data_IF_792502009315
#
_entry.id   IF_792502009315
#
_cell.length_a   1.000
_cell.length_b   1.000
_cell.length_c   1.000
_cell.angle_alpha   90.00
_cell.angle_beta   90.00
_cell.angle_gamma   90.00
#
_symmetry.space_group_name_H-M   'P 1'
#
loop_
_entity.id
_entity.type
_entity.pdbx_description
1 polymer ?
#
# COMPACT_ATOMS: atom_id res chain seq x y z
N UNK A 1 -79.64 4.57 -16.54
CA UNK A 1 -79.25 3.36 -15.57
C UNK A 1 -78.25 2.17 -16.14
N UNK A 2 -78.55 1.65 -16.76
CA UNK A 2 -77.65 0.71 -17.34
C UNK A 2 -76.72 1.10 -17.99
N UNK A 3 -77.16 1.96 -19.19
CA UNK A 3 -75.90 2.57 -19.64
C UNK A 3 -74.79 3.55 -18.88
N UNK A 4 -75.11 4.01 -17.92
CA UNK A 4 -74.21 4.62 -17.04
C UNK A 4 -73.67 3.81 -16.11
N UNK A 5 -73.79 2.43 -16.03
CA UNK A 5 -73.03 1.75 -14.68
C UNK A 5 -72.27 1.43 -15.83
N UNK A 6 -72.30 1.24 -17.09
CA UNK A 6 -71.57 0.32 -18.19
C UNK A 6 -70.25 1.52 -18.65
N UNK A 7 -70.73 2.73 -17.98
CA UNK A 7 -69.53 3.72 -18.72
C UNK A 7 -68.62 4.19 -17.68
N UNK A 8 -69.49 3.85 -16.50
CA UNK A 8 -68.24 4.59 -15.05
C UNK A 8 -67.25 2.51 -14.75
N UNK A 9 -67.90 1.78 -15.25
CA UNK A 9 -67.42 0.15 -15.27
C UNK A 9 -65.91 0.46 -16.34
N UNK A 10 -66.10 0.60 -16.90
CA UNK A 10 -64.92 0.86 -18.41
C UNK A 10 -64.48 1.80 -18.13
N UNK A 11 -64.54 3.46 -17.76
CA UNK A 11 -63.37 4.19 -17.08
C UNK A 11 -62.96 4.09 -15.91
N UNK A 12 -63.34 2.99 -14.62
CA UNK A 12 -62.60 2.14 -13.26
C UNK A 12 -61.74 1.03 -14.35
N UNK A 13 -62.21 0.60 -14.96
CA UNK A 13 -61.04 -0.48 -15.46
C UNK A 13 -60.25 0.10 -16.64
N UNK A 14 -59.89 1.41 -17.60
CA UNK A 14 -59.25 2.23 -17.88
C UNK A 14 -58.17 2.97 -16.71
N UNK A 15 -58.55 3.26 -15.13
CA UNK A 15 -57.73 3.81 -14.44
C UNK A 15 -56.78 3.03 -13.55
N UNK A 16 -57.74 1.38 -13.72
CA UNK A 16 -57.05 0.45 -12.92
C UNK A 16 -55.69 -0.34 -13.97
N UNK A 17 -56.41 -0.39 -15.32
CA UNK A 17 -54.76 -0.79 -16.22
C UNK A 17 -54.10 0.27 -16.09
N UNK A 18 -53.95 1.78 -16.03
CA UNK A 18 -53.01 2.57 -16.06
C UNK A 18 -52.01 2.86 -14.81
N UNK A 19 -52.58 2.52 -13.35
CA UNK A 19 -52.02 1.91 -12.60
C UNK A 19 -50.99 0.71 -12.32
N UNK A 20 -51.45 -0.14 -13.26
CA UNK A 20 -50.90 -1.16 -12.72
C UNK A 20 -49.57 -1.08 -14.17
N UNK A 21 -50.07 -0.50 -14.93
CA UNK A 21 -48.94 -0.12 -15.70
C UNK A 21 -47.58 0.61 -15.03
N UNK A 22 -47.85 1.67 -14.56
CA UNK A 22 -47.54 2.48 -13.47
C UNK A 22 -46.29 1.62 -12.85
N UNK A 23 -46.91 1.22 -11.71
CA UNK A 23 -46.45 0.23 -10.52
C UNK A 23 -45.66 -0.98 -11.49
N UNK A 24 -46.03 -1.04 -12.55
CA UNK A 24 -45.02 -2.40 -13.49
C UNK A 24 -43.87 -1.36 -13.73
N UNK A 25 -44.46 -0.50 -14.36
CA UNK A 25 -42.56 0.40 -14.49
C UNK A 25 -41.68 0.65 -13.58
N UNK A 26 -42.36 0.75 -12.62
CA UNK A 26 -41.90 1.33 -10.81
C UNK A 26 -40.85 0.21 -10.49
N UNK A 27 -41.68 -0.73 -10.52
CA UNK A 27 -40.91 -2.42 -10.65
C UNK A 27 -39.74 -2.48 -11.02
N UNK A 28 -39.47 -2.31 -12.81
CA UNK A 28 -38.54 -2.20 -13.48
C UNK A 28 -37.43 -1.83 -12.65
N UNK A 29 -38.20 -0.08 -12.47
CA UNK A 29 -36.56 0.91 -12.34
C UNK A 29 -36.09 0.14 -10.81
N UNK A 30 -37.20 -0.37 -10.14
CA UNK A 30 -36.66 -0.50 -8.55
C UNK A 30 -35.21 -1.62 -8.89
N UNK A 31 -36.02 -2.97 -9.50
CA UNK A 31 -35.08 -3.80 -9.95
C UNK A 31 -33.45 -3.02 -10.73
N UNK A 32 -34.07 -2.47 -11.61
CA UNK A 32 -32.98 -2.14 -12.42
C UNK A 32 -31.89 -1.21 -11.39
N UNK A 33 -32.09 -0.55 -10.89
CA UNK A 33 -31.19 0.64 -9.08
C UNK A 33 -30.66 -0.93 -8.61
N UNK A 34 -31.28 -1.77 -8.11
CA UNK A 34 -30.55 -2.84 -7.70
C UNK A 34 -29.82 -3.46 -7.90
N UNK A 35 -29.53 -3.75 -9.20
CA UNK A 35 -28.47 -4.07 -10.20
C UNK A 35 -27.30 -3.42 -9.75
N UNK A 36 -27.68 -1.76 -10.24
CA UNK A 36 -26.37 -0.91 -9.91
C UNK A 36 -25.71 -1.06 -8.87
N UNK A 37 -26.96 -0.93 -7.89
CA UNK A 37 -26.23 -1.20 -6.37
C UNK A 37 -25.35 -2.19 -5.87
N UNK A 38 -25.90 -3.68 -6.33
CA UNK A 38 -25.40 -4.44 -6.40
C UNK A 38 -23.85 -4.64 -6.94
N UNK A 39 -23.24 -3.85 -8.11
CA UNK A 39 -22.46 -3.75 -9.21
C UNK A 39 -21.19 -2.69 -7.94
N UNK A 40 -21.99 -1.79 -7.65
CA UNK A 40 -21.02 -0.23 -6.89
C UNK A 40 -21.04 -1.34 -5.50
N UNK A 41 -21.15 -2.00 -5.21
CA UNK A 41 -20.65 -2.55 -3.74
C UNK A 41 -19.75 -3.94 -4.11
N UNK A 42 -19.63 -4.65 -5.23
CA UNK A 42 -18.75 -5.42 -6.00
C UNK A 42 -17.61 -4.69 -5.92
N UNK A 43 -17.74 -3.25 -6.50
CA UNK A 43 -16.34 -2.58 -6.99
C UNK A 43 -16.13 -1.61 -5.45
N UNK A 44 -17.13 -1.89 -4.83
CA UNK A 44 -16.34 -0.87 -3.33
C UNK A 44 -15.50 -2.09 -2.40
N UNK A 45 -16.04 -3.04 -2.81
CA UNK A 45 -14.92 -4.90 -2.04
C UNK A 45 -13.92 -4.42 -2.98
N UNK A 46 -13.83 -4.55 -3.98
CA UNK A 46 -12.66 -4.85 -5.20
C UNK A 46 -11.75 -3.74 -4.58
N UNK A 47 -12.51 -2.37 -4.77
CA UNK A 47 -11.62 -1.38 -3.76
C UNK A 47 -10.83 -1.58 -2.78
N UNK A 48 -11.50 -1.73 -1.74
CA UNK A 48 -11.05 -2.29 -0.65
C UNK A 48 -10.06 -3.07 -0.57
N UNK A 49 -9.96 -4.04 -1.14
CA UNK A 49 -8.90 -5.52 -1.12
C UNK A 49 -7.77 -4.97 -1.93
N UNK A 50 -8.19 -4.26 -3.01
CA UNK A 50 -6.76 -2.93 -3.50
C UNK A 50 -6.04 -2.59 -2.46
N UNK A 51 -6.80 -1.67 -1.71
CA UNK A 51 -6.29 -0.81 -0.44
C UNK A 51 -5.45 -1.00 0.06
N UNK A 52 -6.14 -2.51 0.53
CA UNK A 52 -5.21 -3.53 2.21
C UNK A 52 -4.10 -3.54 1.51
N UNK A 53 -4.10 -4.12 0.16
CA UNK A 53 -2.93 -5.13 -0.76
C UNK A 53 -1.58 -3.92 -0.50
N UNK A 54 -2.20 -2.19 -1.04
CA UNK A 54 -1.49 -1.23 -1.17
C UNK A 54 -0.81 -0.84 0.17
N UNK A 55 -1.54 -0.72 1.16
CA UNK A 55 -1.24 -0.76 3.03
C UNK A 55 -0.37 -1.13 3.22
N UNK A 56 -0.31 -2.75 2.55
CA UNK A 56 0.46 -4.03 3.20
C UNK A 56 1.91 -3.59 2.44
N UNK A 57 1.96 -3.36 1.05
CA UNK A 57 3.42 -2.95 0.20
C UNK A 57 3.53 -1.76 0.84
N UNK A 58 3.05 -0.71 0.99
CA UNK A 58 3.77 0.60 1.86
C UNK A 58 4.27 0.43 2.91
N UNK A 59 3.55 -0.61 3.99
CA UNK A 59 4.34 -0.95 5.32
C UNK A 59 5.66 -2.17 4.41
N UNK A 60 5.52 -2.90 4.15
CA UNK A 60 6.81 -3.54 3.53
C UNK A 60 7.83 -2.15 3.33
N UNK A 61 7.77 -1.26 2.29
CA UNK A 61 8.59 -0.52 1.90
C UNK A 61 9.29 0.41 2.93
N UNK A 62 8.24 0.65 4.10
CA UNK A 62 8.64 1.71 5.31
C UNK A 62 9.85 0.39 5.83
N UNK A 63 9.63 -0.70 6.34
CA UNK A 63 10.40 -1.83 6.45
C UNK A 63 11.67 -1.69 5.99
N UNK A 64 11.85 -1.99 4.90
CA UNK A 64 13.03 -1.93 3.89
C UNK A 64 13.57 -0.24 4.12
N UNK A 65 13.30 1.10 3.97
CA UNK A 65 13.37 1.59 3.94
C UNK A 65 14.39 1.87 5.27
N UNK A 66 13.85 1.29 6.32
CA UNK A 66 13.97 1.66 7.91
C UNK A 66 15.10 0.58 7.99
N UNK A 67 16.01 -0.64 7.61
CA UNK A 67 16.49 -1.35 7.46
C UNK A 67 18.29 -0.86 6.75
N UNK A 68 17.57 -0.42 5.80
CA UNK A 68 18.47 0.22 4.28
C UNK A 68 19.04 1.66 5.10
N UNK A 69 18.21 2.15 6.10
CA UNK A 69 19.05 3.68 7.16
C UNK A 69 19.99 2.95 7.92
N UNK A 70 19.41 1.92 8.53
CA UNK A 70 20.27 1.70 9.26
C UNK A 70 21.80 1.17 9.06
N UNK A 71 21.69 0.06 7.78
CA UNK A 71 22.82 -0.14 7.03
C UNK A 71 23.25 0.93 7.00
N UNK A 72 22.66 1.93 6.27
CA UNK A 72 23.52 3.19 5.96
C UNK A 72 24.33 3.70 7.09
N UNK A 73 23.82 3.78 8.35
CA UNK A 73 24.48 4.35 9.71
C UNK A 73 25.62 3.11 9.91
N UNK A 74 25.61 2.23 9.74
CA UNK A 74 26.53 1.37 10.12
C UNK A 74 27.65 1.27 9.24
N UNK A 75 27.50 1.27 7.79
CA UNK A 75 28.42 1.69 6.74
C UNK A 75 29.03 3.05 7.31
N UNK A 76 27.99 4.04 7.41
CA UNK A 76 29.22 5.41 7.76
C UNK A 76 29.80 5.49 9.16
N UNK A 77 29.55 4.49 10.23
CA UNK A 77 30.08 4.69 11.33
C UNK A 77 31.51 3.84 10.94
N UNK A 78 31.37 2.83 10.27
CA UNK A 78 32.64 2.20 9.70
C UNK A 78 33.83 2.77 9.04
N UNK A 79 32.94 3.61 8.07
CA UNK A 79 33.80 4.49 6.99
C UNK A 79 34.33 6.07 8.09
N UNK A 80 33.62 6.03 8.91
CA UNK A 80 34.69 7.24 10.16
C UNK A 80 35.74 6.64 10.87
N UNK A 81 35.43 5.16 11.37
CA UNK A 81 36.76 4.92 12.29
C UNK A 81 37.62 4.60 11.08
N UNK A 82 37.27 4.03 10.08
CA UNK A 82 38.00 3.63 8.76
C UNK A 82 39.21 4.90 8.61
N UNK A 83 38.67 6.30 8.43
CA UNK A 83 38.82 7.28 8.44
C UNK A 83 39.89 8.18 9.16
N UNK A 84 39.47 7.31 10.41
CA UNK A 84 40.41 7.91 11.53
C UNK A 84 41.73 7.10 11.50
N UNK A 85 41.41 5.66 11.59
CA UNK A 85 42.59 4.88 11.29
C UNK A 85 43.77 5.03 10.44
N UNK A 86 43.34 5.68 8.86
CA UNK A 86 43.74 6.24 7.95
C UNK A 86 44.85 7.29 8.61
N UNK A 87 44.04 8.16 9.03
CA UNK A 87 44.61 9.74 9.52
C UNK A 87 45.89 9.08 10.69
N UNK A 88 45.71 8.74 11.53
CA UNK A 88 46.82 7.97 12.35
C UNK A 88 47.61 7.08 11.81
N UNK A 89 47.63 6.45 10.81
CA UNK A 89 48.77 5.69 10.11
C UNK A 89 49.64 6.77 9.42
N UNK A 90 48.62 8.02 8.26
CA UNK A 90 49.70 8.62 8.05
C UNK A 90 50.90 9.67 8.98
N UNK A 91 50.08 10.34 9.99
CA UNK A 91 50.84 10.89 10.99
C UNK A 91 52.18 9.93 11.31
N UNK A 92 51.83 8.67 11.65
CA UNK A 92 53.02 7.79 11.99
C UNK A 92 54.02 7.87 10.62
N UNK A 93 53.33 7.57 9.35
CA UNK A 93 54.16 7.64 8.33
C UNK A 93 54.97 8.67 7.93
N UNK A 94 54.47 9.69 8.35
CA UNK A 94 54.95 11.27 7.94
C UNK A 94 56.06 11.21 9.18
N UNK A 95 56.10 10.67 10.54
CA UNK A 95 57.02 10.78 11.88
C UNK A 95 58.19 9.69 10.91
N UNK A 96 57.74 8.70 10.50
CA UNK A 96 59.27 8.21 9.67
C UNK A 96 59.88 8.34 9.28
N UNK A 97 58.79 9.02 8.12
CA UNK A 97 59.65 9.73 6.83
C UNK A 97 60.39 10.94 7.65
N UNK A 98 60.26 11.83 8.69
CA UNK A 98 61.58 12.44 8.99
C UNK A 98 62.13 11.91 9.55
N UNK A 99 62.27 10.97 10.65
CA UNK A 99 63.05 9.79 11.23
C UNK A 99 64.48 9.79 10.42
N UNK A 100 63.94 8.73 9.33
CA UNK A 100 64.55 8.33 8.02
C UNK A 100 65.48 9.66 7.23
N UNK A 101 64.48 10.96 6.97
CA UNK A 101 65.70 11.94 6.83
C UNK A 101 66.45 12.17 7.51
N UNK A 102 66.62 12.51 8.93
CA UNK A 102 67.73 12.93 9.92
C UNK A 102 68.63 11.67 9.80
N UNK A 103 68.30 10.12 9.36
CA UNK A 103 69.21 9.32 9.43
C UNK A 103 69.67 9.66 7.83
N UNK A 104 69.27 10.16 6.61
CA UNK A 104 69.93 10.32 5.49
C UNK A 104 70.92 11.71 5.82
N UNK A 105 70.60 12.59 6.66
CA UNK A 105 71.43 13.89 6.94
C UNK A 105 72.48 13.73 7.70
N UNK A 106 72.38 12.66 8.55
CA UNK A 106 73.53 12.33 9.36
C UNK A 106 74.42 10.95 9.07
N UNK A 107 74.43 10.87 7.66
CA UNK A 107 75.65 9.57 7.48
C UNK A 107 77.16 10.11 7.68
N UNK A 108 77.96 9.81 8.34
CA UNK A 108 79.07 9.66 8.10
C UNK A 108 80.04 9.76 6.78
N UNK A 109 80.60 10.08 6.58
CA UNK A 109 81.57 10.64 5.43
C UNK A 109 82.85 9.48 4.67
N UNK A 110 83.02 8.04 5.62
CA UNK A 110 83.58 7.27 5.54
C UNK A 110 82.35 5.93 5.61
N UNK A 111 82.66 4.80 4.79
CA UNK A 111 82.13 3.61 4.53
C UNK A 111 82.46 2.93 5.85
N UNK A 112 81.60 1.59 6.20
CA UNK A 112 81.76 0.78 7.42
C UNK A 112 83.27 0.09 6.88
N UNK A 113 83.05 0.12 5.25
CA UNK A 113 84.48 -1.17 5.33
C UNK A 113 85.67 -0.22 5.03
N UNK A 114 85.64 1.11 4.49
CA UNK A 114 86.85 2.14 5.23
C UNK A 114 87.27 1.68 6.36
N UNK A 115 86.35 2.31 7.50
CA UNK A 115 86.51 2.06 8.74
C UNK A 115 87.43 1.24 9.33
N UNK A 116 86.70 -0.46 8.66
CA UNK A 116 87.44 -1.46 8.93
C UNK A 116 88.49 -2.13 8.39
N UNK A 117 88.57 -1.64 7.05
CA UNK A 117 90.17 -1.38 6.62
C UNK A 117 91.30 -0.46 7.25
N UNK A 118 90.98 0.96 7.90
CA UNK A 118 91.47 1.04 8.01
C UNK A 118 92.28 0.80 9.99
N UNK A 119 91.32 -0.12 10.72
CA UNK A 119 91.34 -0.92 12.10
C UNK A 119 92.49 -1.72 10.85
N UNK A 120 92.23 -2.19 10.41
CA UNK A 120 92.45 -3.91 10.06
C UNK A 120 94.38 -3.43 9.71
N UNK A 121 94.62 -2.25 9.09
CA UNK A 121 96.03 -1.69 8.77
C UNK A 121 96.69 -1.46 9.75
N UNK A 122 95.95 -0.54 10.59
CA UNK A 122 96.43 -0.26 12.74
C UNK A 122 96.57 -1.52 12.56
N UNK A 123 96.13 -2.30 13.07
CA UNK A 123 96.30 -3.70 14.06
C UNK A 123 97.75 -4.32 13.34
N UNK A 124 97.55 -4.44 11.84
CA UNK A 124 98.55 -4.85 10.72
C UNK A 124 99.95 -4.21 11.45
N UNK A 125 100.26 -3.21 11.50
CA UNK A 125 101.27 -1.96 11.69
C UNK A 125 101.25 -2.49 13.13
N UNK A 126 100.37 -2.52 14.10
CA UNK A 126 101.01 -2.72 15.50
C UNK A 126 101.20 -4.11 15.47
N UNK A 127 101.17 -5.21 15.04
CA UNK A 127 101.49 -6.38 14.94
C UNK A 127 103.05 -6.79 14.08
N UNK A 128 103.44 -5.86 13.10
CA UNK A 128 104.25 -6.43 12.37
C UNK A 128 105.50 -5.35 11.89
N UNK A 129 105.59 -4.20 13.07
CA UNK A 129 106.74 -3.91 13.33
C UNK A 129 107.36 -3.57 14.96
N UNK A 130 108.55 -4.21 14.58
CA UNK A 130 109.05 -4.77 15.94
C UNK A 130 110.09 -2.72 16.34
N UNK A 131 109.84 -2.49 17.28
CA UNK A 131 110.22 -1.91 18.14
C UNK A 131 109.90 -0.02 18.13
N UNK A 132 108.32 -0.09 18.04
CA UNK A 132 107.86 1.38 18.48
C UNK A 132 107.93 1.93 19.58
N UNK A 133 107.76 3.14 19.68
CA UNK A 133 108.19 3.85 20.84
C UNK A 133 106.43 4.08 21.29
N UNK A 134 107.04 3.69 23.07
CA UNK A 134 105.42 3.98 23.82
C UNK A 134 104.53 4.79 23.71
N UNK A 135 105.27 6.03 22.80
CA UNK A 135 103.61 7.02 22.67
C UNK A 135 102.88 6.38 21.22
N UNK A 136 103.75 5.87 20.47
CA UNK A 136 103.15 5.52 19.18
C UNK A 136 102.09 4.29 19.20
N UNK A 137 102.43 3.77 19.54
CA UNK A 137 101.99 2.49 20.57
C UNK A 137 100.61 2.93 20.72
N UNK A 138 100.63 3.69 21.97
CA UNK A 138 99.27 5.10 22.60
C UNK A 138 98.70 5.53 21.33
N UNK A 139 99.32 6.23 20.36
CA UNK A 139 98.76 6.74 19.31
C UNK A 139 97.51 5.63 18.61
N UNK A 140 98.39 4.74 17.85
CA UNK A 140 97.73 3.36 17.63
C UNK A 140 96.81 3.17 18.18
N UNK A 141 96.53 2.32 19.03
CA UNK A 141 95.58 2.17 20.21
C UNK A 141 94.25 3.15 20.50
N UNK A 142 94.87 4.16 20.71
CA UNK A 142 93.89 5.46 20.85
C UNK A 142 92.98 5.45 19.66
N UNK A 143 93.77 5.48 18.41
CA UNK A 143 92.67 5.53 17.22
C UNK A 143 92.39 3.97 16.45
N UNK A 144 92.64 3.28 17.39
CA UNK A 144 91.93 1.70 16.81
C UNK A 144 90.74 1.80 17.90
N UNK A 145 90.76 2.50 19.07
CA UNK A 145 89.82 2.53 19.96
C UNK A 145 88.45 3.42 19.41
N UNK A 146 88.80 4.46 18.85
CA UNK A 146 88.00 5.48 17.94
C UNK A 146 88.01 5.40 16.97
N UNK A 147 88.09 4.37 16.15
CA UNK A 147 87.84 4.06 14.85
C UNK A 147 86.68 2.50 15.05
N UNK A 148 86.57 1.79 16.12
CA UNK A 148 86.10 0.63 16.54
C UNK A 148 84.59 1.56 17.12
N UNK A 149 84.91 2.81 18.23
CA UNK A 149 83.69 3.09 18.52
C UNK A 149 82.96 3.92 17.49
N UNK A 150 83.58 4.26 16.32
CA UNK A 150 82.88 4.83 15.00
C UNK A 150 82.09 3.63 14.40
N UNK A 151 82.86 2.71 14.43
CA UNK A 151 82.49 1.06 13.51
C UNK A 151 81.71 0.85 14.17
N UNK A 152 81.12 0.88 15.57
CA UNK A 152 80.20 0.49 16.41
C UNK A 152 78.53 1.14 16.33
N UNK A 153 78.96 2.66 16.49
CA UNK A 153 78.31 3.26 16.21
C UNK A 153 77.31 3.68 14.82
N UNK A 154 78.21 3.42 13.55
CA UNK A 154 77.86 3.22 12.18
C UNK A 154 76.84 2.08 12.19
N UNK A 155 77.45 0.49 12.70
CA UNK A 155 76.35 -0.67 12.47
C UNK A 155 75.42 -0.25 13.08
N UNK A 156 75.24 0.35 14.69
CA UNK A 156 73.80 0.21 15.31
C UNK A 156 73.16 1.07 14.21
N UNK A 157 73.68 1.99 13.70
CA UNK A 157 72.88 2.92 13.14
C UNK A 157 71.89 2.63 11.75
N UNK A 158 73.13 1.44 11.20
CA UNK A 158 72.79 0.57 9.91
C UNK A 158 71.45 0.11 10.48
N UNK A 159 71.29 -0.70 11.45
CA UNK A 159 70.02 -1.56 12.17
C UNK A 159 69.64 -0.93 12.34
N UNK A 160 69.20 0.37 12.95
CA UNK A 160 68.18 1.37 13.32
C UNK A 160 67.45 1.64 11.94
N UNK A 161 68.50 2.30 11.08
CA UNK A 161 67.90 2.68 9.87
C UNK A 161 66.87 1.13 9.04
N UNK A 162 67.65 0.24 9.08
CA UNK A 162 66.49 -0.87 8.35
C UNK A 162 65.57 -1.26 8.66
N UNK A 163 64.99 -0.84 10.58
CA UNK A 163 64.30 -1.34 11.36
C UNK A 163 63.34 0.01 11.16
N UNK A 164 63.99 0.81 10.61
CA UNK A 164 62.53 2.13 10.20
C UNK A 164 62.22 2.11 8.98
N UNK A 165 62.92 1.53 7.97
CA UNK A 165 62.24 1.12 6.35
C UNK A 165 61.48 0.03 6.57
N UNK A 166 62.00 -1.02 7.60
CA UNK A 166 60.80 -1.74 7.20
C UNK A 166 59.24 -1.62 8.00
N UNK A 167 59.44 -0.56 9.16
CA UNK A 167 58.38 -0.36 9.65
C UNK A 167 57.52 0.92 8.36
N UNK A 168 58.24 1.10 7.86
CA UNK A 168 57.78 2.60 7.23
C UNK A 168 57.19 2.09 5.70
N UNK A 169 57.78 0.63 5.29
CA UNK A 169 56.89 -0.52 4.39
C UNK A 169 55.64 -1.07 4.82
N UNK A 170 56.12 -1.58 5.94
CA UNK A 170 54.71 -2.37 6.45
C UNK A 170 53.59 -1.21 6.67
N UNK A 171 53.75 0.26 7.61
CA UNK A 171 52.84 1.46 7.48
C UNK A 171 51.92 1.94 6.13
N UNK A 172 53.13 1.61 5.42
CA UNK A 172 52.35 1.77 3.60
C UNK A 172 51.59 0.62 3.05
N UNK A 173 51.49 -0.43 3.42
CA UNK A 173 51.18 -1.43 2.72
C UNK A 173 49.47 -1.65 3.95
N UNK A 174 49.55 -1.30 5.11
CA UNK A 174 48.64 -0.85 5.80
C UNK A 174 47.78 0.24 5.11
N UNK A 175 48.39 1.35 4.68
CA UNK A 175 47.59 2.36 4.43
C UNK A 175 46.89 2.20 2.89
N UNK A 176 47.40 1.28 2.28
CA UNK A 176 47.20 0.74 1.22
C UNK A 176 45.83 0.39 0.90
N UNK A 177 45.94 -0.68 2.15
CA UNK A 177 44.67 -1.77 2.11
C UNK A 177 43.75 -0.86 2.83
N UNK A 178 43.74 -0.04 3.83
CA UNK A 178 42.77 0.85 4.09
C UNK A 178 42.00 1.62 3.28
N UNK A 179 42.76 2.12 2.26
CA UNK A 179 42.43 3.10 0.75
C UNK A 179 41.71 2.19 0.08
N UNK A 180 41.88 0.60 -0.07
CA UNK A 180 41.07 0.12 -0.66
C UNK A 180 39.88 -0.18 -0.15
N UNK A 181 39.78 -0.82 0.89
CA UNK A 181 38.32 -0.80 2.17
C UNK A 181 37.65 0.74 1.84
N UNK A 182 38.09 1.59 2.01
CA UNK A 182 37.36 2.84 1.87
C UNK A 182 36.93 3.43 0.83
N UNK A 183 37.48 3.22 -0.57
CA UNK A 183 36.93 3.31 -1.93
C UNK A 183 35.69 1.94 -1.80
N UNK A 184 35.92 1.03 -1.54
CA UNK A 184 34.87 -0.52 -1.58
C UNK A 184 33.47 -0.23 -0.20
N UNK A 185 33.90 0.03 0.61
CA UNK A 185 33.11 0.91 1.28
C UNK A 185 32.08 1.67 1.19
N UNK A 186 32.40 3.23 0.86
CA UNK A 186 32.13 4.13 0.04
C UNK A 186 30.94 3.92 -1.11
N UNK A 187 31.86 2.57 -2.04
CA UNK A 187 30.93 2.61 -3.32
C UNK A 187 29.29 1.89 -2.65
N UNK A 188 29.35 0.98 -1.67
CA UNK A 188 28.45 -0.05 -0.85
C UNK A 188 27.57 1.11 -0.14
N UNK A 189 28.29 2.47 0.45
CA UNK A 189 27.32 3.38 1.23
C UNK A 189 26.51 4.41 -0.05
N UNK A 190 27.10 4.41 -1.36
CA UNK A 190 26.94 4.98 -2.76
C UNK A 190 25.44 3.93 -2.91
N UNK A 191 25.79 2.98 -3.21
CA UNK A 191 24.36 1.73 -3.79
C UNK A 191 23.49 1.65 -2.63
N UNK A 192 23.46 1.64 -1.45
CA UNK A 192 22.70 2.30 -0.28
C UNK A 192 22.10 3.15 -0.64
N UNK A 193 22.29 4.51 -0.82
CA UNK A 193 21.83 5.76 -0.72
C UNK A 193 20.73 5.70 -2.35
N UNK A 194 21.18 5.47 -3.14
CA UNK A 194 20.62 5.05 -4.30
C UNK A 194 19.47 4.36 -4.16
N UNK A 195 19.09 3.07 -3.29
CA UNK A 195 18.31 2.10 -2.89
C UNK A 195 17.38 2.97 -2.09
N UNK A 196 17.88 3.57 -1.03
CA UNK A 196 16.98 4.37 -0.20
C UNK A 196 16.07 5.45 -1.15
N UNK A 197 16.98 6.22 -2.02
CA UNK A 197 16.12 6.82 -3.38
C UNK A 197 14.68 6.56 -3.97
N UNK A 198 15.47 5.03 -4.76
CA UNK A 198 14.12 4.07 -5.31
C UNK A 198 12.95 3.81 -4.42
N UNK A 199 13.38 3.59 -3.21
CA UNK A 199 12.09 3.26 -2.21
C UNK A 199 11.85 4.35 -1.61
N UNK A 200 12.13 5.42 -1.86
CA UNK A 200 11.15 6.77 -1.20
C UNK A 200 10.53 7.16 -2.49
N UNK A 201 10.95 7.15 -3.65
CA UNK A 201 9.93 7.35 -5.11
C UNK A 201 8.70 5.97 -4.92
N UNK A 202 8.98 4.98 -4.81
CA UNK A 202 8.11 3.83 -4.84
C UNK A 202 7.24 4.18 -3.44
N UNK A 203 7.40 4.81 -2.43
CA UNK A 203 6.53 4.47 -1.13
C UNK A 203 6.13 6.04 -1.63
N UNK A 204 6.52 7.44 -2.27
CA UNK A 204 5.68 8.18 -2.38
C UNK A 204 4.66 8.04 -3.89
N UNK A 205 4.89 7.39 -4.63
CA UNK A 205 3.57 6.21 -5.77
C UNK A 205 2.89 5.70 -4.95
N UNK A 206 3.04 5.19 -4.06
CA UNK A 206 2.04 3.93 -3.28
C UNK A 206 1.29 4.80 -2.36
N UNK A 207 1.81 5.97 -1.68
CA UNK A 207 0.82 7.38 -1.06
C UNK A 207 -0.22 7.72 -2.05
N UNK A 208 0.32 8.16 -3.06
CA UNK A 208 -0.40 8.90 -4.84
C UNK A 208 -1.69 7.52 -4.86
N UNK A 209 -1.44 6.45 -4.85
CA UNK A 209 -2.34 5.72 -5.39
C UNK A 209 -3.57 5.33 -4.09
N UNK A 210 -2.83 5.06 -2.69
CA UNK A 210 -4.02 5.08 -1.51
C UNK A 210 -4.48 6.24 -1.99
N UNK A 211 -4.18 7.40 -1.82
CA UNK A 211 -5.17 8.72 -1.49
C UNK A 211 -6.31 8.70 -2.84
N UNK A 212 -6.06 8.13 -3.93
CA UNK A 212 -6.68 7.91 -5.34
C UNK A 212 -8.02 7.00 -5.18
N UNK A 213 -7.40 6.08 -4.22
CA UNK A 213 -8.10 4.77 -4.28
C UNK A 213 -9.24 5.24 -3.16
N UNK A 214 -8.36 5.72 -2.17
CA UNK A 214 -9.61 5.87 -0.81
C UNK A 214 -10.64 7.28 -1.18
N UNK A 215 -10.45 8.12 -2.05
CA UNK A 215 -11.71 8.89 -2.87
C UNK A 215 -12.35 8.72 -3.63
N UNK A 216 -12.08 7.63 -4.19
CA UNK A 216 -12.57 6.48 -5.59
C UNK A 216 -13.82 5.99 -4.56
N UNK A 217 -13.23 5.29 -3.14
CA UNK A 217 -14.23 4.62 -1.98
C UNK A 217 -15.25 5.50 -1.73
N UNK A 218 -14.55 6.72 -1.35
CA UNK A 218 -15.63 7.75 -0.74
C UNK A 218 -16.71 7.89 -1.78
N UNK A 219 -16.46 8.30 -3.41
CA UNK A 219 -16.75 8.40 -4.25
C UNK A 219 -18.05 7.22 -4.62
N UNK A 220 -17.52 5.75 -4.56
CA UNK A 220 -18.36 5.26 -4.95
C UNK A 220 -19.68 4.81 -3.81
N UNK A 221 -19.15 5.17 -1.82
CA UNK A 221 -20.09 5.58 -0.98
C UNK A 221 -20.89 6.33 -1.10
N UNK A 222 -20.48 7.46 -1.66
CA UNK A 222 -21.95 8.82 -1.99
C UNK A 222 -23.01 8.06 -2.83
N UNK A 223 -22.37 7.70 -4.06
CA UNK A 223 -23.43 7.43 -5.27
C UNK A 223 -24.42 5.89 -4.79
N UNK A 224 -23.79 5.01 -3.98
CA UNK A 224 -24.36 3.94 -3.34
C UNK A 224 -25.62 4.36 -2.50
N UNK A 225 -25.33 5.56 -2.09
CA UNK A 225 -26.32 6.18 -0.88
C UNK A 225 -27.55 6.64 -1.61
N UNK A 226 -27.04 7.63 -2.59
CA UNK A 226 -27.54 8.02 -4.02
C UNK A 226 -29.02 6.93 -4.48
N UNK A 227 -28.20 6.25 -4.82
CA UNK A 227 -29.26 5.15 -5.23
C UNK A 227 -29.90 4.22 -3.97
N UNK A 228 -29.78 4.24 -2.97
CA UNK A 228 -30.50 3.93 -1.77
C UNK A 228 -31.28 4.74 -1.42
N UNK A 229 -31.57 5.98 -1.78
CA UNK A 229 -32.71 6.94 -1.49
C UNK A 229 -33.54 6.64 -2.57
N UNK A 230 -33.04 6.83 -4.12
CA UNK A 230 -33.88 6.50 -4.83
C UNK A 230 -34.62 5.33 -5.06
N UNK A 231 -33.94 3.80 -4.67
CA UNK A 231 -34.66 2.54 -3.78
C UNK A 231 -36.15 2.64 -2.84
N UNK A 232 -35.49 3.47 -1.50
CA UNK A 232 -36.25 3.71 -0.87
C UNK A 232 -37.59 4.96 -1.33
N UNK A 233 -37.56 5.55 -2.12
CA UNK A 233 -38.20 6.88 -2.65
C UNK A 233 -39.26 5.75 -3.81
N UNK A 234 -39.12 4.84 -4.53
CA UNK A 234 -39.84 4.30 -5.50
C UNK A 234 -40.23 2.98 -4.95
N UNK A 235 -40.07 2.47 -3.60
CA UNK A 235 -40.57 1.95 -2.50
C UNK A 235 -41.77 2.60 -2.27
N UNK A 236 -41.94 4.01 -1.61
CA UNK A 236 -42.99 4.40 -1.43
C UNK A 236 -44.11 4.48 -2.30
N UNK A 237 -43.28 4.75 -3.47
CA UNK A 237 -44.44 5.32 -4.93
C UNK A 237 -45.68 4.01 -5.28
N UNK A 238 -44.42 2.39 -4.63
CA UNK A 238 -44.89 1.49 -5.32
C UNK A 238 -46.39 1.23 -4.17
N UNK A 239 -45.73 1.23 -2.82
CA UNK A 239 -46.52 1.55 -1.91
C UNK A 239 -48.19 2.24 -1.73
N UNK A 240 -48.16 3.39 -1.95
CA UNK A 240 -49.42 4.18 -2.81
C UNK A 240 -49.95 4.08 -3.93
N UNK A 241 -49.05 3.78 -4.70
CA UNK A 241 -49.76 2.81 -5.92
C UNK A 241 -50.19 1.27 -6.11
N UNK A 242 -50.10 0.93 -5.16
CA UNK A 242 -50.27 -0.26 -4.65
C UNK A 242 -51.66 -0.41 -4.18
N UNK A 243 -51.54 0.24 -2.88
CA UNK A 243 -52.85 0.92 -2.56
C UNK A 243 -54.22 1.54 -3.17
N UNK A 244 -54.09 2.48 -4.22
CA UNK A 244 -54.80 2.95 -5.07
C UNK A 244 -55.06 1.90 -5.75
N UNK A 245 -54.20 0.84 -6.95
CA UNK A 245 -54.71 -0.27 -6.92
C UNK A 245 -55.65 -1.21 -6.62
N UNK A 246 -55.24 -1.03 -5.31
CA UNK A 246 -56.59 -1.98 -4.30
C UNK A 246 -57.62 -1.38 -4.14
N UNK A 247 -57.48 -0.49 -3.82
CA UNK A 247 -59.02 -0.07 -3.51
C UNK A 247 -59.86 0.64 -4.75
N UNK A 248 -59.26 0.44 -5.79
CA UNK A 248 -59.97 0.78 -7.52
C UNK A 248 -60.61 -0.97 -7.71
N UNK A 249 -59.42 -1.92 -7.44
CA UNK A 249 -60.35 -3.30 -7.63
C UNK A 249 -61.69 -3.46 -6.70
N UNK A 250 -61.37 -3.25 -5.60
CA UNK A 250 -62.90 -3.27 -4.58
C UNK A 250 -63.74 -2.75 -4.84
N UNK A 251 -63.76 -1.28 -5.29
CA UNK A 251 -64.67 -0.44 -6.33
C UNK A 251 -65.12 -0.83 -7.58
N UNK A 252 -64.19 -1.57 -8.26
CA UNK A 252 -64.88 -2.59 -9.95
C UNK A 252 -65.45 -3.63 -9.31
N UNK A 253 -65.16 -4.56 -8.08
CA UNK A 253 -65.82 -5.59 -7.63
C UNK A 253 -67.14 -5.40 -6.77
N UNK A 254 -67.16 -4.04 -6.45
CA UNK A 254 -68.14 -3.49 -5.68
C UNK A 254 -69.58 -3.34 -7.10
N UNK A 255 -68.92 -2.46 -7.94
CA UNK A 255 -69.85 -2.38 -8.76
C UNK A 255 -70.45 -3.59 -10.20
N UNK A 256 -69.61 -4.73 -10.18
CA UNK A 256 -69.97 -5.87 -11.00
C UNK A 256 -70.66 -5.74 -9.76
N UNK A 257 -70.87 -6.58 -8.65
CA UNK A 257 -72.01 -7.14 -7.71
C UNK A 257 -72.69 -6.34 -7.87
N UNK A 258 -73.12 -5.32 -7.76
CA UNK A 258 -74.50 -4.16 -7.72
C UNK A 258 -74.84 -4.18 -9.32
N UNK A 259 -74.31 -4.40 -10.00
CA UNK A 259 -74.43 -5.22 -11.81
C UNK A 259 -75.23 -6.34 -12.25
N UNK A 260 -74.18 -7.31 -11.52
CA UNK A 260 -75.30 -8.31 -11.25
C UNK A 260 -76.58 -8.74 -10.28
N UNK A 261 -76.61 -7.67 -9.23
CA UNK A 261 -77.76 -7.59 -8.65
C UNK A 261 -78.97 -6.95 -9.41
N UNK A 262 -78.17 -6.22 -10.03
CA UNK A 262 -79.75 -5.12 -11.41
C UNK A 262 -79.90 -5.91 -12.03
N UNK A 263 -79.29 -6.53 -12.92
CA UNK A 263 -79.30 -7.53 -14.25
C UNK A 263 -80.10 -9.06 -13.23
N UNK A 264 -80.02 -9.33 -12.62
CA UNK A 264 -81.15 -10.41 -11.83
C UNK A 264 -82.27 -9.83 -11.21
N UNK A 265 -82.31 -8.31 -11.07
CA UNK A 265 -83.86 -7.75 -10.53
C UNK A 265 -84.90 -7.23 -11.84
N UNK A 266 -83.75 -6.90 -12.99
CA UNK A 266 -84.67 -6.95 -14.17
C UNK A 266 -84.72 -7.90 -14.57
N UNK A 267 -84.33 -9.13 -14.54
CA UNK A 267 -84.33 -10.27 -15.50
C UNK A 267 -86.12 -11.29 -14.13
N UNK A 268 -85.88 -10.93 -12.98
CA UNK A 268 -86.79 -11.36 -11.77
C UNK A 268 -88.25 -10.31 -12.71
N UNK A 269 -87.85 -9.20 -12.36
CA UNK A 269 -89.28 -8.04 -12.62
C UNK A 269 -89.57 -8.22 -13.81
N UNK A 270 -89.06 -8.95 -15.22
CA UNK A 270 -89.61 -9.21 -16.47
C UNK A 270 -90.10 -10.42 -16.45
N UNK A 271 -89.98 -11.43 -15.57
CA UNK A 271 -90.34 -13.07 -15.32
C UNK A 271 -91.35 -12.17 -14.50
N UNK A 272 -91.69 -11.73 -13.88
CA UNK A 272 -92.35 -11.12 -13.25
C UNK A 272 -93.98 -10.48 -14.03
N UNK A 273 -93.66 -9.87 -14.54
CA UNK A 273 -94.97 -9.10 -15.76
C UNK A 273 -94.61 -10.09 -17.07
N UNK A 274 -94.54 -10.61 -16.98
CA UNK A 274 -94.74 -12.18 -18.16
C UNK A 274 -95.65 -12.84 -17.21
N UNK A 275 -95.42 -13.50 -16.03
CA UNK A 275 -96.25 -14.22 -15.44
C UNK A 275 -97.48 -13.59 -14.85
N UNK A 276 -97.70 -12.09 -14.16
CA UNK A 276 -98.74 -11.33 -14.21
C UNK A 276 -99.46 -11.23 -15.27
N UNK A 277 -98.69 -10.69 -16.80
CA UNK A 277 -99.47 -11.10 -18.06
C UNK A 277 -100.19 -12.57 -18.47
N UNK A 278 -99.91 -13.55 -17.87
CA UNK A 278 -100.33 -14.95 -18.11
C UNK A 278 -100.99 -15.16 -17.12
N UNK A 279 -101.47 -14.58 -15.71
CA UNK A 279 -102.56 -14.34 -14.97
C UNK A 279 -103.79 -13.97 -15.86
N UNK A 280 -103.90 -12.52 -16.28
CA UNK A 280 -104.14 -11.60 -16.67
C UNK A 280 -105.08 -12.32 -17.83
N UNK A 281 -103.96 -12.73 -18.79
CA UNK A 281 -104.89 -13.90 -19.53
C UNK A 281 -105.28 -15.18 -19.53
N UNK A 282 -105.57 -15.36 -18.35
CA UNK A 282 -106.06 -16.85 -17.60
C UNK A 282 -105.68 -18.14 -18.22
N UNK A 283 -104.23 -18.24 -18.53
CA UNK A 283 -103.98 -19.01 -18.69
C UNK A 283 -103.12 -20.40 -17.26
N UNK A 284 -102.92 -21.71 -17.43
CA UNK A 284 -102.90 -22.33 -16.39
C UNK A 284 -101.24 -21.76 -16.02
N UNK A 285 -101.41 -21.46 -14.71
CA UNK A 285 -99.93 -21.32 -14.10
C UNK A 285 -99.47 -22.43 -13.17
N UNK A 286 -98.29 -22.56 -13.39
CA UNK A 286 -97.77 -23.29 -12.74
C UNK A 286 -97.05 -23.08 -10.83
N UNK A 287 -97.20 -23.79 -9.70
CA UNK A 287 -96.85 -23.53 -8.59
C UNK A 287 -95.38 -22.48 -8.36
N UNK A 288 -94.84 -23.12 -8.98
CA UNK A 288 -93.31 -22.49 -9.18
C UNK A 288 -93.53 -20.99 -9.64
N UNK A 289 -94.00 -20.22 -10.80
CA UNK A 289 -94.52 -19.35 -11.01
C UNK A 289 -95.35 -18.48 -10.53
N UNK A 290 -95.88 -19.31 -9.58
CA UNK A 290 -96.67 -18.62 -8.77
C UNK A 290 -95.79 -17.73 -7.32
N UNK A 291 -95.32 -18.70 -6.81
CA UNK A 291 -94.25 -18.40 -5.78
C UNK A 291 -93.40 -17.27 -6.49
N UNK A 292 -92.53 -17.33 -7.43
CA UNK A 292 -91.78 -16.43 -8.15
C UNK A 292 -92.57 -14.82 -7.95
N UNK A 293 -94.08 -15.01 -8.20
CA UNK A 293 -94.60 -13.43 -8.75
C UNK A 293 -95.69 -13.31 -6.96
N UNK A 294 -94.95 -13.93 -6.02
CA UNK A 294 -95.95 -13.44 -4.69
C UNK A 294 -94.61 -13.32 -3.50
N UNK A 295 -93.39 -13.99 -3.83
CA UNK A 295 -92.06 -14.17 -2.93
C UNK A 295 -91.80 -12.71 -2.33
N UNK A 296 -91.94 -12.16 -2.50
CA UNK A 296 -91.39 -10.62 -2.45
C UNK A 296 -92.62 -10.39 -0.90
N UNK A 297 -93.14 -11.28 -0.12
CA UNK A 297 -94.48 -10.50 0.75
C UNK A 297 -92.82 -11.25 1.85
N UNK A 298 -92.49 -11.80 2.38
CA UNK A 298 -91.29 -12.15 3.17
C UNK A 298 -90.16 -11.67 3.31
N UNK A 299 -89.13 -11.39 2.31
CA UNK A 299 -87.76 -11.05 2.54
C UNK A 299 -87.61 -9.27 2.57
N UNK A 300 -88.59 -8.92 2.86
CA UNK A 300 -88.98 -7.34 3.51
C UNK A 300 -89.29 -7.38 4.76
N UNK A 301 -89.46 -8.44 5.69
CA UNK A 301 -89.52 -8.21 7.22
C UNK A 301 -88.13 -9.18 7.42
N UNK A 302 -87.65 -8.96 7.22
CA UNK A 302 -86.19 -9.73 7.48
C UNK A 302 -85.03 -8.83 8.09
N UNK A 303 -85.25 -7.78 7.25
CA UNK A 303 -84.23 -6.23 7.39
C UNK A 303 -84.94 -5.37 8.19
N UNK A 304 -85.46 -5.50 9.31
CA UNK A 304 -86.21 -4.52 10.10
C UNK A 304 -86.31 -5.17 11.75
N UNK A 305 -84.67 -5.49 11.49
CA UNK A 305 -84.53 -6.06 13.17
C UNK A 305 -82.90 -5.87 13.47
#
# INVERSE_FOLDING_TARGET
MSTDLDTVEKELQIKVASVREELQKLLIDRDSIRRELDKIREELNNRRDRLKKLKEELLNVRAELNHMYNELNNTKNYLKELRERFRVNIAQLKSLSTEIKKFTSTTYGMSIDEIREEIEKLEWILVTTPNLDLEEEKKIVDKISQLEKRLRDALMYQRNMSNVYSRYEELSDILDNIRKELKTKSEEANIIRERIAQLKELRNKLKQDITTLVNDIVELKKKREELRNKIMDIKKAINIKSEEYRNLIKELNRLKELREQSKKDIVMSRKREEIKNKIERGERITLYELYIAFSEGEEKKTKSR
#
